data_IF_081063201652
#
_entry.id   IF_081063201652
#
_cell.length_a   1.000
_cell.length_b   1.000
_cell.length_c   1.000
_cell.angle_alpha   90.00
_cell.angle_beta   90.00
_cell.angle_gamma   90.00
#
_symmetry.space_group_name_H-M   'P 1'
#
loop_
_entity.id
_entity.type
_entity.pdbx_description
1 polymer ?
#
# COMPACT_ATOMS: atom_id res chain seq x y z
N UNK A 1 -9.52 6.34 -5.15
CA UNK A 1 -10.14 5.34 -3.78
C UNK A 1 -9.40 5.72 -2.52
N UNK A 2 -9.47 5.82 -1.11
CA UNK A 2 -8.76 6.20 -0.12
C UNK A 2 -9.04 5.50 0.95
N UNK A 3 -8.54 5.66 2.32
CA UNK A 3 -8.60 4.56 2.82
C UNK A 3 -9.88 4.23 3.72
N UNK A 4 -10.58 5.57 3.83
CA UNK A 4 -11.99 5.38 4.39
C UNK A 4 -12.96 5.08 3.24
N UNK A 5 -13.06 4.92 2.17
CA UNK A 5 -13.79 4.59 1.56
C UNK A 5 -14.30 2.91 1.07
N UNK A 6 -12.73 2.26 1.54
CA UNK A 6 -12.40 1.22 1.28
C UNK A 6 -12.93 0.77 2.70
N UNK A 7 -12.82 0.98 3.99
CA UNK A 7 -13.16 0.38 5.02
C UNK A 7 -14.75 0.48 5.14
N UNK A 8 -15.31 1.84 4.57
CA UNK A 8 -16.95 1.67 4.57
C UNK A 8 -17.36 0.89 3.44
N UNK A 9 -16.76 0.49 2.44
CA UNK A 9 -17.58 -0.31 1.47
C UNK A 9 -16.73 -1.79 1.62
N UNK A 10 -15.53 -1.84 2.39
CA UNK A 10 -15.53 -3.69 2.42
C UNK A 10 -14.99 -3.81 3.74
N UNK A 11 -15.23 -2.86 4.84
CA UNK A 11 -14.81 -3.10 5.90
C UNK A 11 -15.32 -4.42 6.87
N UNK A 12 -17.13 -4.54 6.75
CA UNK A 12 -17.87 -5.80 7.41
C UNK A 12 -17.44 -7.01 6.80
N UNK A 13 -16.86 -7.26 5.54
CA UNK A 13 -16.83 -8.54 5.30
C UNK A 13 -15.25 -8.96 5.43
N UNK A 14 -14.63 -7.82 5.19
CA UNK A 14 -13.10 -8.04 5.51
C UNK A 14 -12.29 -6.88 6.61
N UNK A 15 -12.58 -7.43 7.57
CA UNK A 15 -12.48 -6.73 9.10
C UNK A 15 -11.20 -6.39 9.26
N UNK A 16 -10.40 -7.43 8.42
CA UNK A 16 -8.87 -7.82 8.67
C UNK A 16 -8.04 -7.46 7.75
N UNK A 17 -8.43 -6.61 7.04
CA UNK A 17 -8.05 -5.80 5.70
C UNK A 17 -6.70 -4.74 6.46
N UNK A 18 -5.72 -4.67 5.66
CA UNK A 18 -4.34 -4.12 6.26
C UNK A 18 -4.52 -2.80 5.06
N UNK A 19 -3.27 -1.81 5.62
CA UNK A 19 -3.15 -0.70 5.07
C UNK A 19 -1.43 -0.46 5.58
N UNK A 20 -0.77 0.09 4.41
CA UNK A 20 0.57 0.88 4.57
C UNK A 20 0.24 1.93 5.24
N UNK A 21 0.98 2.06 6.70
CA UNK A 21 0.81 3.57 7.43
C UNK A 21 1.77 4.66 6.50
N UNK A 22 0.70 5.91 7.02
CA UNK A 22 1.09 7.02 5.97
C UNK A 22 1.38 6.66 4.44
N UNK A 23 0.64 6.62 3.59
CA UNK A 23 0.79 6.02 2.24
C UNK A 23 -0.81 6.12 1.44
N UNK A 24 -1.61 6.73 2.33
CA UNK A 24 -2.66 6.12 1.83
C UNK A 24 -3.39 6.88 0.07
N UNK A 25 -2.19 8.28 0.11
CA UNK A 25 -2.78 8.57 -1.16
C UNK A 25 -1.92 7.84 -1.96
N UNK A 26 -1.22 7.04 -1.80
CA UNK A 26 -1.01 6.60 -2.80
C UNK A 26 -1.78 4.70 -3.26
N UNK A 27 -2.89 4.78 -2.35
CA UNK A 27 -3.49 3.82 -2.99
C UNK A 27 -4.21 3.67 -3.93
N UNK A 28 -3.97 2.71 -5.08
CA UNK A 28 -4.43 2.58 -6.10
C UNK A 28 -6.25 1.57 -6.08
N UNK A 29 -6.31 1.19 -5.45
CA UNK A 29 -7.53 0.46 -4.97
C UNK A 29 -7.84 -1.12 -4.46
N UNK A 30 -8.45 -1.88 -4.62
CA UNK A 30 -8.24 -3.19 -4.12
C UNK A 30 -8.14 -4.38 -4.85
N UNK A 31 -8.09 -5.57 -4.73
CA UNK A 31 -8.07 -6.72 -5.57
C UNK A 31 -8.55 -7.85 -4.37
N UNK A 32 -9.45 -8.76 -5.57
CA UNK A 32 -9.94 -10.06 -5.11
C UNK A 32 -8.97 -10.83 -5.04
N UNK A 33 -8.10 -11.65 -4.33
CA UNK A 33 -7.18 -12.91 -4.93
C UNK A 33 -7.69 -13.63 -4.79
N UNK A 34 -9.10 -14.26 -4.71
CA UNK A 34 -9.32 -15.31 -4.76
C UNK A 34 -9.56 -16.34 -3.39
N UNK A 35 -9.34 -15.41 -2.33
CA UNK A 35 -9.99 -15.61 -0.81
C UNK A 35 -10.15 -14.66 -0.25
N UNK A 36 -9.20 -13.65 -0.31
CA UNK A 36 -9.68 -11.83 0.53
C UNK A 36 -9.25 -10.78 -0.23
N UNK A 37 -9.94 -9.73 0.16
CA UNK A 37 -10.10 -8.29 -0.55
C UNK A 37 -8.24 -7.50 -0.14
N UNK A 38 -7.68 -7.36 -0.68
CA UNK A 38 -6.66 -6.87 -0.99
C UNK A 38 -6.34 -5.34 -1.25
N UNK A 39 -5.73 -4.80 -0.65
CA UNK A 39 -5.57 -2.92 -0.62
C UNK A 39 -4.38 -3.18 -1.74
N UNK A 40 -4.34 -2.39 -3.19
CA UNK A 40 -3.43 -2.14 -3.68
C UNK A 40 -2.83 -1.22 -4.08
N UNK A 41 -1.70 -0.72 -4.00
CA UNK A 41 -0.84 0.32 -3.42
C UNK A 41 0.16 0.89 -5.16
N UNK A 42 -0.23 2.06 -5.87
CA UNK A 42 1.11 2.79 -7.09
C UNK A 42 2.14 2.63 -6.26
N UNK A 43 3.03 2.28 -6.36
CA UNK A 43 5.10 2.08 -6.28
C UNK A 43 5.77 2.78 -6.32
N UNK A 44 5.22 3.81 -7.65
CA UNK A 44 6.14 5.38 -8.18
C UNK A 44 5.18 6.18 -6.88
N UNK A 45 3.55 6.10 -6.95
CA UNK A 45 3.54 7.16 -5.93
C UNK A 45 4.20 7.15 -4.57
N UNK A 46 4.45 5.51 -3.88
CA UNK A 46 5.05 5.39 -2.39
C UNK A 46 6.48 6.34 -2.53
N UNK A 47 6.85 6.34 -3.80
CA UNK A 47 8.32 6.77 -3.80
C UNK A 47 8.42 8.18 -3.93
N UNK A 48 7.51 8.60 -4.89
CA UNK A 48 7.55 10.09 -4.81
C UNK A 48 7.24 10.66 -3.30
N UNK A 49 6.02 10.19 -2.52
CA UNK A 49 6.37 10.63 -1.15
C UNK A 49 7.17 10.57 -0.78
N UNK A 50 7.82 9.19 -0.45
CA UNK A 50 9.33 8.93 0.18
C UNK A 50 10.52 10.58 -0.31
N UNK A 51 10.65 10.64 -1.30
CA UNK A 51 11.57 11.55 -1.50
C UNK A 51 10.69 13.08 -1.71
N UNK A 52 9.49 13.17 -1.04
CA UNK A 52 9.07 14.84 -0.87
C UNK A 52 8.88 14.81 0.57
N UNK A 53 9.08 13.79 1.31
CA UNK A 53 8.38 13.32 2.57
C UNK A 53 10.30 13.21 3.47
N UNK A 54 10.66 12.90 3.05
CA UNK A 54 11.96 12.29 3.49
C UNK A 54 13.11 12.67 3.18
N UNK A 55 13.22 13.39 1.85
CA UNK A 55 14.12 13.99 1.68
C UNK A 55 14.91 13.12 0.75
N UNK A 56 14.51 11.90 0.55
CA UNK A 56 15.19 10.62 0.22
C UNK A 56 15.71 11.00 -1.89
N UNK A 57 16.53 10.75 -2.07
CA UNK A 57 16.68 10.33 -3.50
C UNK A 57 16.44 9.12 -4.20
N UNK A 58 16.11 9.03 -5.63
CA UNK A 58 14.92 8.16 -5.91
C UNK A 58 15.71 6.89 -5.77
N UNK A 59 16.83 7.01 -5.83
CA UNK A 59 17.83 5.35 -5.35
C UNK A 59 17.53 5.16 -3.98
N UNK A 60 17.50 6.21 -3.11
CA UNK A 60 17.30 5.81 -1.28
C UNK A 60 15.65 5.50 -1.30
N UNK A 61 14.80 5.91 -2.25
CA UNK A 61 13.37 5.63 -1.85
C UNK A 61 13.13 4.43 -2.05
N UNK A 62 13.87 3.75 -3.93
CA UNK A 62 13.46 2.48 -3.50
C UNK A 62 14.13 1.55 -2.91
N UNK A 63 15.25 1.80 -1.91
CA UNK A 63 16.17 0.78 -1.15
C UNK A 63 15.04 0.36 0.20
N UNK A 64 14.77 1.69 0.24
CA UNK A 64 13.90 1.97 1.61
C UNK A 64 12.50 1.19 1.73
N UNK A 65 11.99 1.47 -0.13
CA UNK A 65 10.64 0.62 0.12
C UNK A 65 10.89 -0.80 0.01
N UNK A 66 11.89 -1.09 -0.58
CA UNK A 66 12.28 -2.90 -0.67
C UNK A 66 12.24 -3.11 0.73
N UNK A 67 13.27 -2.65 1.44
CA UNK A 67 13.29 -3.35 2.64
C UNK A 67 12.43 -2.85 3.62
N UNK A 68 12.01 -1.76 3.62
CA UNK A 68 10.80 -1.57 4.91
C UNK A 68 9.59 -1.76 4.39
N UNK A 69 8.56 -1.90 3.15
CA UNK A 69 7.72 -1.63 2.73
C UNK A 69 7.37 -2.91 2.29
N UNK A 70 7.72 -2.86 0.81
CA UNK A 70 8.04 -4.39 -0.48
C UNK A 70 8.31 -5.47 1.03
N UNK A 71 8.90 -5.51 1.53
CA UNK A 71 9.32 -6.74 2.13
C UNK A 71 9.00 -6.87 3.59
N UNK A 72 8.01 -6.25 3.95
CA UNK A 72 7.29 -6.42 5.03
C UNK A 72 6.22 -7.37 4.70
N UNK A 73 6.01 -8.64 5.52
CA UNK A 73 5.21 -9.54 5.08
C UNK A 73 4.33 -9.08 6.79
N UNK A 74 3.02 -8.67 6.30
CA UNK A 74 1.76 -8.51 7.20
C UNK A 74 0.85 -9.57 7.46
N UNK A 75 1.23 -10.71 7.16
CA UNK A 75 -0.17 -12.09 7.05
C UNK A 75 -0.63 -12.12 5.86
N UNK A 76 -2.01 -12.62 6.02
CA UNK A 76 -2.67 -13.09 4.89
C UNK A 76 -3.37 -11.86 3.82
N UNK A 77 -3.39 -10.61 4.64
CA UNK A 77 -3.91 -9.60 3.92
C UNK A 77 -2.82 -8.57 3.75
N UNK A 78 -1.52 -8.51 3.53
CA UNK A 78 -0.56 -7.96 2.81
C UNK A 78 -0.75 -7.17 1.78
N UNK A 79 -0.64 -5.81 1.85
CA UNK A 79 -1.23 -5.08 0.15
C UNK A 79 -0.28 -5.70 -0.84
N UNK A 80 -0.84 -5.28 -1.63
CA UNK A 80 0.30 -5.47 -3.21
C UNK A 80 0.60 -4.27 -3.71
N UNK A 81 1.32 -4.48 -3.98
CA UNK A 81 2.39 -3.32 -4.31
C UNK A 81 2.57 -3.52 -6.31
N UNK A 82 2.13 -2.31 -6.26
CA UNK A 82 1.89 -2.28 -8.02
C UNK A 82 2.93 -1.39 -8.78
N UNK A 83 3.69 -2.01 -9.38
CA UNK A 83 4.64 -1.45 -10.47
C UNK A 83 4.46 -1.37 -11.91
N UNK A 84 4.41 0.23 -12.22
CA UNK A 84 4.12 0.51 -13.43
C UNK A 84 5.30 0.76 -14.67
#
# INVERSE_FOLDING_TARGET
MNRADITDHYGDDEPNILFAEGFDEAIAGVVWDGERTRVVYDTELILELLMGRSEMTYEEAVEYFDFNIAGSYMGEYTPFYLET
#
